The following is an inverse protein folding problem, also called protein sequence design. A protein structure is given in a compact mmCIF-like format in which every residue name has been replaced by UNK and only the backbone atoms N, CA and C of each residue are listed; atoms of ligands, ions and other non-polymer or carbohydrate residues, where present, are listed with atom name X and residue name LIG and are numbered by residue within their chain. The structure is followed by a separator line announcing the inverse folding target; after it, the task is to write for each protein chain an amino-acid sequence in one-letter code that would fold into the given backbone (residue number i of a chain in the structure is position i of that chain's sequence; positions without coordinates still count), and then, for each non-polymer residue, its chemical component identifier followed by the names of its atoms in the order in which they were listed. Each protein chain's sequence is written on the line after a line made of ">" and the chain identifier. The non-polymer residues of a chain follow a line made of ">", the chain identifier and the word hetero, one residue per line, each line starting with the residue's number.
data_IF_266088247517
#
_entry.id   IF_266088247517
#
_cell.length_a   1.000
_cell.length_b   1.000
_cell.length_c   1.000
_cell.angle_alpha   90.00
_cell.angle_beta   90.00
_cell.angle_gamma   90.00
#
_symmetry.space_group_name_H-M   'P 1'
#
loop_
_entity.id
_entity.type
_entity.pdbx_description
1 polymer ?
#
# COMPACT_ATOMS: atom_id res chain seq x y z
N UNK A 1 2.02 -50.28 68.18
CA UNK A 1 3.04 -49.73 66.98
C UNK A 1 1.88 -48.90 65.95
N UNK A 2 0.70 -50.21 65.08
CA UNK A 2 0.21 -49.95 63.97
C UNK A 2 -0.91 -49.58 64.06
N UNK A 3 -1.27 -48.98 65.23
CA UNK A 3 -2.59 -47.88 65.70
C UNK A 3 -2.21 -47.08 65.49
N UNK A 4 -0.98 -46.30 65.75
CA UNK A 4 -0.51 -45.17 65.71
C UNK A 4 -0.06 -44.28 64.73
N UNK A 5 0.51 -45.56 64.04
CA UNK A 5 0.82 -45.57 62.58
C UNK A 5 -0.24 -45.18 61.58
N UNK A 6 -1.29 -45.70 61.82
CA UNK A 6 -2.42 -45.36 61.34
C UNK A 6 -3.23 -44.41 61.64
N UNK A 7 -3.62 -43.91 62.33
CA UNK A 7 -3.42 -42.24 62.82
C UNK A 7 -2.66 -41.05 62.15
N UNK A 8 -1.56 -41.43 62.50
CA UNK A 8 -0.57 -40.50 61.89
C UNK A 8 -1.00 -40.35 60.01
N UNK A 9 -1.12 -41.33 59.34
CA UNK A 9 -0.98 -41.41 58.03
C UNK A 9 -2.63 -40.65 58.00
N UNK A 10 -3.85 -41.06 58.55
CA UNK A 10 -5.11 -40.23 58.34
C UNK A 10 -5.24 -38.61 58.55
N UNK A 11 -4.04 -38.02 59.38
CA UNK A 11 -3.99 -37.20 60.06
C UNK A 11 -3.12 -36.32 58.71
N UNK A 12 -1.82 -36.89 58.03
CA UNK A 12 -1.77 -36.56 57.24
C UNK A 12 -1.89 -36.26 55.69
N UNK A 13 -3.48 -37.35 55.59
CA UNK A 13 -4.09 -37.22 54.48
C UNK A 13 -5.02 -36.27 54.17
N UNK A 14 -5.67 -35.48 55.90
CA UNK A 14 -6.57 -34.62 56.14
C UNK A 14 -5.63 -33.28 55.71
N UNK A 15 -4.95 -33.04 55.83
CA UNK A 15 -3.89 -32.11 55.79
C UNK A 15 -3.93 -31.72 54.08
N UNK A 16 -3.48 -33.02 53.56
CA UNK A 16 -3.10 -32.72 52.11
C UNK A 16 -4.80 -32.18 51.46
N UNK A 17 -6.10 -32.48 52.23
CA UNK A 17 -7.35 -31.42 51.65
C UNK A 17 -7.70 -30.37 51.95
N UNK A 18 -6.82 -30.16 53.00
CA UNK A 18 -7.11 -28.50 53.12
C UNK A 18 -6.52 -27.54 52.30
N UNK A 19 -5.42 -27.87 51.56
CA UNK A 19 -4.35 -27.04 51.01
C UNK A 19 -5.01 -27.24 49.46
N UNK A 20 -5.96 -27.65 48.85
CA UNK A 20 -6.49 -27.67 47.54
C UNK A 20 -8.00 -26.56 47.83
N UNK A 21 -7.94 -25.28 48.56
CA UNK A 21 -8.88 -24.66 48.62
C UNK A 21 -8.51 -23.45 48.53
N UNK A 22 -7.55 -23.13 47.74
CA UNK A 22 -7.00 -22.16 47.29
C UNK A 22 -6.40 -21.57 45.65
N UNK A 23 -8.09 -20.24 45.02
CA UNK A 23 -7.49 -19.81 44.13
C UNK A 23 -7.09 -20.59 42.40
N UNK A 24 -7.68 -20.99 41.64
CA UNK A 24 -7.56 -20.99 40.42
C UNK A 24 -7.31 -19.64 40.04
N UNK A 25 -5.68 -19.39 40.52
CA UNK A 25 -5.32 -18.55 39.11
C UNK A 25 -5.35 -19.47 38.12
N UNK A 26 -6.05 -19.05 37.77
CA UNK A 26 -6.45 -19.61 35.51
C UNK A 26 -4.76 -18.52 36.17
N UNK A 27 -3.29 -18.88 34.72
CA UNK A 27 -2.67 -18.26 34.35
C UNK A 27 -3.46 -17.14 33.34
N UNK A 28 -2.78 -15.75 34.23
CA UNK A 28 -3.37 -14.83 33.39
C UNK A 28 -2.53 -14.91 31.89
N UNK A 29 -3.05 -15.40 30.91
CA UNK A 29 -2.13 -14.88 29.27
C UNK A 29 -1.43 -13.48 30.12
N UNK A 30 -0.04 -13.42 30.12
CA UNK A 30 0.36 -12.41 29.84
C UNK A 30 -0.23 -11.26 29.48
N UNK A 31 -0.49 -10.08 30.16
CA UNK A 31 -0.64 -8.69 29.76
C UNK A 31 0.17 -8.40 28.18
N UNK A 32 -0.25 -8.63 27.23
CA UNK A 32 0.45 -8.29 26.44
C UNK A 32 -0.39 -6.70 26.11
N UNK A 33 0.61 -6.23 27.13
CA UNK A 33 -0.07 -4.51 27.06
C UNK A 33 -0.22 -3.93 25.72
N UNK A 34 -0.37 -4.57 24.56
CA UNK A 34 -0.32 -3.87 23.18
C UNK A 34 -1.64 -2.98 23.18
N UNK A 35 -1.50 -1.64 22.65
CA UNK A 35 -2.42 -0.78 22.57
C UNK A 35 -3.17 -0.56 20.91
N UNK A 36 -2.17 -0.97 19.70
CA UNK A 36 -2.39 -0.84 18.73
C UNK A 36 -1.87 -1.84 17.92
N UNK A 37 -2.63 -2.31 16.99
CA UNK A 37 -2.69 -3.22 16.61
C UNK A 37 -2.31 -2.69 14.64
N UNK A 38 -1.54 -3.04 14.10
CA UNK A 38 -0.92 -2.72 12.97
C UNK A 38 -1.35 -4.06 12.03
N UNK A 39 -1.82 -3.95 11.02
CA UNK A 39 -1.69 -5.10 9.59
C UNK A 39 -1.41 -4.76 8.84
N UNK A 40 -0.26 -5.07 7.94
CA UNK A 40 0.25 -4.84 6.67
C UNK A 40 0.40 -5.65 5.19
N UNK A 41 0.24 -5.48 4.20
CA UNK A 41 -0.36 -6.22 2.76
C UNK A 41 0.65 -7.77 2.88
N UNK A 42 1.70 -7.47 2.60
CA UNK A 42 2.69 -8.18 2.16
C UNK A 42 4.31 -7.75 2.58
N UNK A 43 5.13 -8.63 3.17
CA UNK A 43 6.82 -8.49 3.15
C UNK A 43 7.89 -8.28 1.94
N UNK A 44 6.72 -8.86 0.80
CA UNK A 44 7.54 -8.76 -0.82
C UNK A 44 7.34 -7.37 -1.38
N UNK A 45 7.21 -6.41 -1.26
CA UNK A 45 6.86 -5.40 -1.77
C UNK A 45 7.96 -4.39 -0.14
N UNK A 46 9.10 -3.89 -0.95
CA UNK A 46 9.95 -3.07 -0.04
C UNK A 46 9.61 -1.85 1.13
N UNK A 47 8.54 -1.54 0.32
CA UNK A 47 7.82 0.30 1.18
C UNK A 47 6.97 -0.42 2.05
N UNK A 48 6.54 -2.11 2.68
CA UNK A 48 5.86 -2.07 3.50
C UNK A 48 6.98 -2.00 4.79
N UNK A 49 7.62 -2.54 4.38
CA UNK A 49 9.09 -2.75 5.50
C UNK A 49 9.69 -1.40 6.12
N UNK A 50 9.41 -0.56 5.33
CA UNK A 50 9.87 0.79 5.33
C UNK A 50 8.90 1.55 6.89
N UNK A 51 7.31 1.22 5.96
CA UNK A 51 5.95 1.56 7.20
C UNK A 51 6.04 0.83 8.23
N UNK A 52 6.77 -0.55 8.53
CA UNK A 52 7.02 -1.39 9.84
C UNK A 52 7.88 -0.67 10.45
N UNK A 53 8.93 0.14 9.91
CA UNK A 53 9.91 0.37 10.74
C UNK A 53 9.34 2.19 10.97
N UNK A 54 8.81 2.58 10.07
CA UNK A 54 8.45 3.93 10.73
C UNK A 54 7.37 4.27 11.59
N UNK A 55 6.31 3.46 11.74
CA UNK A 55 5.44 2.98 12.52
C UNK A 55 5.89 2.74 14.34
N UNK A 56 7.10 1.46 14.39
CA UNK A 56 7.60 1.39 15.19
C UNK A 56 8.22 2.63 15.74
N UNK A 57 8.78 3.30 15.72
CA UNK A 57 9.72 4.34 15.54
C UNK A 57 8.67 5.63 16.54
N UNK A 58 8.01 5.91 15.36
CA UNK A 58 6.32 6.82 15.58
C UNK A 58 5.90 6.17 16.81
N UNK A 59 4.73 5.16 17.31
CA UNK A 59 4.23 4.97 18.35
C UNK A 59 5.15 4.21 19.59
N UNK A 60 6.61 4.01 19.22
CA UNK A 60 7.20 3.77 20.46
C UNK A 60 7.75 5.46 20.60
N UNK A 61 7.94 6.09 20.03
CA UNK A 61 8.31 7.37 20.61
C UNK A 61 7.47 8.30 21.28
N UNK A 62 6.51 8.01 20.91
CA UNK A 62 4.88 9.21 21.46
C UNK A 62 4.32 7.75 22.42
N UNK A 63 5.37 6.44 22.85
CA UNK A 63 5.46 5.90 24.72
C UNK A 63 3.42 4.88 23.98
N UNK A 64 3.47 4.36 23.53
CA UNK A 64 2.30 3.38 22.75
C UNK A 64 2.95 2.22 22.49
N UNK A 65 2.71 1.00 23.01
CA UNK A 65 2.73 -0.26 22.40
C UNK A 65 2.34 -0.65 21.45
N UNK A 66 2.51 -1.20 20.17
CA UNK A 66 2.01 -1.88 19.01
C UNK A 66 2.54 -3.14 18.37
N UNK A 67 1.94 -3.86 17.61
CA UNK A 67 2.08 -5.03 16.98
C UNK A 67 2.10 -4.65 15.47
N UNK A 68 2.93 -5.68 15.06
CA UNK A 68 2.49 -5.05 13.17
C UNK A 68 2.69 -7.07 12.56
N UNK A 69 1.47 -6.94 12.26
CA UNK A 69 1.67 -8.23 11.32
C UNK A 69 1.07 -8.05 10.00
N UNK A 70 1.73 -9.35 9.26
CA UNK A 70 1.58 -9.13 7.65
C UNK A 70 0.37 -10.10 6.87
N UNK A 71 0.10 -10.26 5.93
CA UNK A 71 -1.16 -10.79 5.57
C UNK A 71 -0.82 -11.43 4.86
N UNK A 72 0.58 -11.24 4.00
CA UNK A 72 1.58 -12.16 3.52
C UNK A 72 0.44 -12.83 1.84
N UNK A 73 -0.10 -11.33 1.55
CA UNK A 73 -0.38 -11.05 0.25
C UNK A 73 -2.60 -12.14 0.03
N UNK A 74 -2.43 -12.43 1.55
CA UNK A 74 -3.91 -13.32 1.71
C UNK A 74 -5.15 -12.56 2.58
N UNK A 75 -6.33 -12.16 2.06
CA UNK A 75 -7.12 -11.97 3.01
C UNK A 75 -7.66 -12.60 4.10
N UNK A 76 -7.93 -14.12 3.78
CA UNK A 76 -7.83 -14.61 5.30
C UNK A 76 -7.10 -14.60 6.07
N UNK A 77 -5.96 -14.54 5.52
CA UNK A 77 -4.29 -14.45 6.72
C UNK A 77 -4.74 -13.02 7.23
N UNK A 78 -5.37 -11.89 6.53
CA UNK A 78 -5.70 -10.50 7.40
C UNK A 78 -6.38 -10.73 7.98
N UNK A 79 -7.68 -11.42 8.13
CA UNK A 79 -8.77 -11.85 8.92
C UNK A 79 -8.12 -12.57 9.99
N UNK A 80 -7.34 -13.56 9.78
CA UNK A 80 -6.86 -13.95 11.04
C UNK A 80 -5.84 -13.10 11.91
N UNK A 81 -5.24 -12.47 11.35
CA UNK A 81 -4.44 -11.23 12.27
C UNK A 81 -4.97 -10.37 12.56
N UNK A 82 -5.82 -9.73 12.44
CA UNK A 82 -6.98 -9.00 12.90
C UNK A 82 -7.81 -9.49 14.26
N UNK A 83 -8.30 -10.88 14.19
CA UNK A 83 -8.26 -12.09 15.19
C UNK A 83 -7.48 -12.13 16.40
N UNK A 84 -6.30 -12.09 16.11
CA UNK A 84 -5.52 -12.29 16.84
C UNK A 84 -5.22 -11.29 17.58
N UNK A 85 -4.87 -10.06 17.39
CA UNK A 85 -4.99 -8.74 17.87
C UNK A 85 -6.35 -8.07 18.46
N UNK A 86 -7.27 -8.47 18.49
CA UNK A 86 -8.74 -8.45 19.15
C UNK A 86 -8.47 -9.27 20.33
N UNK A 87 -7.96 -10.80 20.35
CA UNK A 87 -7.30 -11.25 21.66
C UNK A 87 -6.68 -10.35 22.24
N UNK A 88 -5.46 -9.68 21.63
CA UNK A 88 -4.60 -8.89 22.60
C UNK A 88 -5.20 -7.87 23.40
N UNK A 89 -6.44 -7.48 22.88
CA UNK A 89 -7.06 -6.29 23.98
C UNK A 89 -6.26 -4.79 23.34
N UNK A 90 -6.43 -4.85 21.83
CA UNK A 90 -5.87 -3.81 20.73
C UNK A 90 -7.21 -2.62 21.54
N UNK A 91 -6.86 -0.95 20.91
CA UNK A 91 -7.88 -0.11 21.50
C UNK A 91 -8.00 0.59 20.35
N UNK A 92 -7.19 0.17 19.19
CA UNK A 92 -6.85 0.74 17.50
C UNK A 92 -6.15 -0.03 17.33
N UNK A 93 -6.94 -0.39 15.97
CA UNK A 93 -6.40 -0.64 14.45
C UNK A 93 -5.96 -0.30 13.37
N UNK A 94 -4.72 -0.05 13.16
CA UNK A 94 -4.74 -0.05 11.55
C UNK A 94 -4.10 -1.12 10.94
N UNK A 95 -4.90 -0.96 9.79
CA UNK A 95 -5.11 -1.77 8.53
C UNK A 95 -4.82 -0.98 7.35
N UNK A 96 -3.80 -1.75 6.25
CA UNK A 96 -3.49 -1.45 5.06
C UNK A 96 -4.23 -2.71 4.25
N UNK A 97 -5.10 -2.41 3.75
CA UNK A 97 -6.32 -3.87 3.38
C UNK A 97 -5.25 -4.13 2.39
N UNK A 98 -5.31 -5.20 2.22
CA UNK A 98 -4.72 -6.81 0.84
C UNK A 98 -5.70 -6.14 0.18
N UNK A 99 -6.81 -6.26 0.17
CA UNK A 99 -8.30 -5.82 -0.60
C UNK A 99 -9.56 -5.36 -0.13
N UNK A 100 -9.30 -4.27 -0.82
CA UNK A 100 -10.12 -3.25 -0.28
C UNK A 100 -11.93 -3.60 0.28
N UNK A 101 -12.45 -4.99 -0.83
CA UNK A 101 -13.33 -5.31 -0.21
C UNK A 101 -13.66 -6.06 0.79
N UNK A 102 -12.75 -7.43 0.51
CA UNK A 102 -12.54 -8.33 1.59
C UNK A 102 -12.09 -8.07 2.94
N UNK A 103 -11.80 -6.84 2.70
CA UNK A 103 -10.85 -6.55 4.39
C UNK A 103 -12.07 -5.83 5.45
N UNK A 104 -13.49 -5.78 4.72
CA UNK A 104 -14.46 -5.50 5.38
C UNK A 104 -15.03 -6.08 6.23
N UNK A 105 -15.16 -7.25 6.40
CA UNK A 105 -15.27 -8.67 7.11
C UNK A 105 -14.20 -8.27 8.41
N UNK A 106 -12.96 -8.14 8.48
CA UNK A 106 -12.13 -7.91 9.59
C UNK A 106 -12.37 -6.65 10.13
N UNK A 107 -12.41 -5.65 9.55
CA UNK A 107 -12.91 -4.16 10.50
C UNK A 107 -13.67 -4.39 11.15
N UNK A 108 -15.14 -5.39 10.71
CA UNK A 108 -16.05 -5.29 11.19
C UNK A 108 -16.33 -5.81 12.44
N UNK A 109 -15.88 -7.13 12.82
CA UNK A 109 -14.88 -7.53 13.70
C UNK A 109 -14.74 -6.58 14.31
N UNK A 110 -13.49 -5.88 14.28
CA UNK A 110 -12.80 -4.95 15.14
C UNK A 110 -13.91 -3.75 15.66
N UNK A 111 -14.78 -3.43 14.59
CA UNK A 111 -15.73 -1.84 15.05
C UNK A 111 -17.10 -2.35 16.29
N UNK A 112 -17.11 -3.68 16.40
CA UNK A 112 -17.87 -4.73 16.78
C UNK A 112 -17.28 -5.22 18.46
N UNK A 113 -16.03 -5.11 18.43
CA UNK A 113 -15.19 -5.42 19.44
C UNK A 113 -15.26 -3.38 20.02
N UNK A 114 -15.64 -2.86 19.50
CA UNK A 114 -15.02 -1.13 20.18
C UNK A 114 -13.91 -0.29 20.20
N UNK A 115 -13.25 -1.59 18.70
CA UNK A 115 -11.60 -1.02 18.52
C UNK A 115 -12.09 0.34 17.35
N UNK A 116 -11.57 1.39 17.20
CA UNK A 116 -11.56 2.36 16.65
C UNK A 116 -10.43 1.79 15.50
N UNK A 117 -10.99 1.74 14.34
CA UNK A 117 -10.29 1.43 12.92
C UNK A 117 -9.95 2.68 12.16
N UNK A 118 -8.83 2.57 11.82
CA UNK A 118 -8.50 3.48 10.56
C UNK A 118 -7.51 3.01 9.20
N UNK A 119 -7.83 3.02 8.37
CA UNK A 119 -7.50 2.91 7.21
C UNK A 119 -5.98 3.80 6.97
N UNK A 120 -4.96 2.99 6.84
CA UNK A 120 -3.89 3.57 6.57
C UNK A 120 -3.25 3.20 4.91
N UNK A 121 -3.07 4.06 4.11
CA UNK A 121 -2.53 4.32 2.47
C UNK A 121 -3.68 3.40 1.63
N UNK A 122 -4.60 2.34 2.16
CA UNK A 122 -5.48 1.69 0.90
C UNK A 122 -6.82 1.67 1.76
N UNK A 123 -8.02 2.42 0.97
CA UNK A 123 -9.18 2.40 2.01
C UNK A 123 -9.89 1.19 1.74
N UNK A 124 -10.50 0.81 3.06
CA UNK A 124 -11.34 0.10 2.71
C UNK A 124 -13.01 -0.40 2.43
N UNK A 125 -13.46 -0.66 1.59
CA UNK A 125 -14.34 -0.15 0.69
C UNK A 125 -15.95 -1.08 0.98
N UNK A 126 -17.16 -1.03 0.88
CA UNK A 126 -18.23 -1.28 1.47
C UNK A 126 -18.60 -2.32 2.56
N UNK A 127 -17.94 -0.74 3.01
CA UNK A 127 -18.31 -1.05 5.31
C UNK A 127 -18.45 0.24 5.90
N UNK A 128 -19.35 0.46 7.08
CA UNK A 128 -19.44 1.31 8.29
C UNK A 128 -18.60 1.58 9.07
N UNK A 129 -17.28 0.41 9.23
CA UNK A 129 -16.77 -0.05 10.26
C UNK A 129 -15.52 0.53 9.96
N UNK A 130 -15.41 1.86 9.66
CA UNK A 130 -13.90 2.50 9.02
C UNK A 130 -14.10 3.62 9.49
N UNK A 131 -13.15 4.11 11.00
CA UNK A 131 -13.87 5.60 11.44
C UNK A 131 -12.78 6.77 10.78
N UNK A 132 -11.40 6.11 10.56
CA UNK A 132 -10.40 7.24 9.68
C UNK A 132 -9.74 6.49 8.44
N UNK A 133 -9.38 7.72 7.95
CA UNK A 133 -8.26 6.92 6.71
C UNK A 133 -6.92 8.08 6.27
N UNK A 134 -6.36 7.70 6.48
CA UNK A 134 -4.78 8.01 6.17
C UNK A 134 -3.85 7.79 5.20
N UNK A 135 -3.82 8.92 4.25
CA UNK A 135 -3.01 8.10 2.72
C UNK A 135 -2.36 9.63 1.70
N UNK A 136 -1.95 9.21 1.22
CA UNK A 136 -1.48 9.95 -0.20
C UNK A 136 -2.63 10.68 -0.88
N UNK A 137 -2.27 11.84 -1.40
CA UNK A 137 -3.34 11.88 -2.56
C UNK A 137 -2.83 10.98 -3.75
N UNK A 138 -3.72 10.61 -4.00
CA UNK A 138 -3.60 9.21 -5.37
C UNK A 138 -3.53 9.77 -6.64
N UNK A 139 -4.98 10.37 -6.30
CA UNK A 139 -5.51 11.26 -7.82
C UNK A 139 -3.72 11.65 -8.06
N UNK A 140 -3.34 12.83 -7.35
CA UNK A 140 -2.40 13.89 -7.77
C UNK A 140 -0.83 13.16 -8.49
N UNK A 141 -0.70 11.84 -7.78
CA UNK A 141 0.14 10.76 -8.36
C UNK A 141 0.20 10.33 -9.72
N UNK A 142 -1.42 10.00 -9.95
CA UNK A 142 -1.29 9.65 -11.06
C UNK A 142 -1.53 10.71 -12.26
N UNK A 143 -2.01 11.88 -11.97
CA UNK A 143 -1.49 13.35 -12.79
C UNK A 143 0.01 13.94 -13.04
N UNK A 144 0.33 13.41 -11.86
CA UNK A 144 2.18 13.65 -11.85
C UNK A 144 2.51 12.58 -13.14
N UNK A 145 2.60 11.32 -12.64
CA UNK A 145 3.15 10.54 -13.80
C UNK A 145 2.37 10.76 -15.48
N UNK A 146 1.22 11.11 -15.36
CA UNK A 146 0.71 11.18 -16.76
C UNK A 146 1.52 12.63 -17.30
N UNK A 147 0.90 13.46 -16.47
CA UNK A 147 1.63 14.68 -16.94
C UNK A 147 3.56 14.69 -17.63
N UNK A 148 4.01 13.97 -16.87
CA UNK A 148 5.66 13.46 -16.48
C UNK A 148 5.53 13.11 -18.34
N UNK A 149 5.44 12.05 -18.35
CA UNK A 149 5.01 11.60 -19.80
C UNK A 149 4.60 12.79 -20.65
N UNK A 150 3.83 13.29 -20.81
CA UNK A 150 3.14 14.61 -21.79
C UNK A 150 4.42 15.60 -21.79
N UNK A 151 4.88 15.89 -20.46
CA UNK A 151 6.48 17.04 -20.66
C UNK A 151 7.06 16.21 -21.58
N UNK A 152 7.85 14.67 -21.74
CA UNK A 152 9.32 14.72 -22.08
C UNK A 152 8.99 14.36 -23.31
N UNK A 153 7.68 13.91 -23.97
CA UNK A 153 7.49 14.04 -25.01
C UNK A 153 6.81 15.12 -26.02
N UNK A 154 6.78 16.48 -25.16
CA UNK A 154 6.26 17.35 -25.64
C UNK A 154 6.75 18.00 -27.30
N UNK A 155 5.77 18.02 -28.02
CA UNK A 155 5.75 17.99 -29.41
C UNK A 155 6.29 17.18 -30.37
N UNK A 156 6.71 16.02 -29.60
CA UNK A 156 6.21 14.83 -30.61
C UNK A 156 4.94 14.16 -31.00
N UNK A 157 4.44 13.80 -32.07
CA UNK A 157 3.69 13.14 -32.09
C UNK A 157 3.37 11.57 -32.88
N UNK A 158 2.24 10.81 -32.29
CA UNK A 158 2.40 9.24 -32.44
C UNK A 158 3.31 8.78 -31.64
N UNK A 159 3.75 8.85 -30.34
CA UNK A 159 4.84 8.09 -30.10
C UNK A 159 3.54 6.68 -29.23
N UNK A 160 4.35 5.90 -29.21
CA UNK A 160 3.86 4.32 -28.49
C UNK A 160 3.67 4.86 -26.98
N UNK A 161 2.47 4.46 -26.39
CA UNK A 161 2.22 4.56 -25.12
C UNK A 161 2.12 3.15 -24.59
N UNK A 162 2.45 2.57 -23.75
CA UNK A 162 2.35 1.33 -22.88
C UNK A 162 1.53 1.59 -21.59
N UNK A 163 0.45 1.17 -21.09
CA UNK A 163 -0.17 1.56 -19.86
C UNK A 163 -0.18 0.10 -18.87
N UNK A 164 -0.03 0.35 -17.81
CA UNK A 164 0.27 -0.40 -16.77
C UNK A 164 -0.72 0.25 -15.61
N UNK A 165 -1.45 -1.00 -15.05
CA UNK A 165 -2.19 -0.50 -13.75
C UNK A 165 -1.77 -1.62 -12.50
N UNK A 166 -1.60 -1.03 -11.46
CA UNK A 166 -1.63 -2.22 -10.03
C UNK A 166 -2.86 -2.86 -10.00
N UNK A 167 -2.80 -3.70 -8.75
CA UNK A 167 -4.33 -4.74 -8.60
C UNK A 167 -5.64 -3.79 -8.75
N UNK A 168 -6.57 -4.77 -9.29
CA UNK A 168 -7.79 -4.14 -9.23
C UNK A 168 -8.94 -4.21 -8.02
N UNK A 169 -7.96 -4.91 -7.18
CA UNK A 169 -8.44 -5.58 -5.59
C UNK A 169 -7.96 -4.16 -4.96
N UNK A 170 -7.08 -3.13 -4.96
CA UNK A 170 -6.71 -2.06 -4.73
C UNK A 170 -7.43 -0.88 -5.04
N UNK A 171 -8.29 -0.24 -4.34
CA UNK A 171 -8.66 1.32 -4.78
C UNK A 171 -7.61 2.55 -5.26
N UNK A 172 -6.72 2.33 -4.67
CA UNK A 172 -5.65 3.43 -5.01
C UNK A 172 -5.53 3.01 -6.65
N UNK A 173 -5.31 1.42 -7.20
CA UNK A 173 -5.06 1.66 -8.77
C UNK A 173 -6.18 2.54 -9.58
N UNK A 174 -7.50 2.26 -9.00
CA UNK A 174 -8.53 3.39 -9.74
C UNK A 174 -7.79 4.77 -9.77
N UNK A 175 -7.61 5.20 -8.50
CA UNK A 175 -7.29 6.53 -8.38
C UNK A 175 -6.25 7.08 -9.37
N UNK A 176 -4.87 6.44 -8.95
CA UNK A 176 -4.02 6.20 -9.84
C UNK A 176 -4.18 6.45 -11.09
N UNK A 177 -4.93 5.58 -11.66
CA UNK A 177 -5.13 5.40 -12.76
C UNK A 177 -5.98 6.57 -13.70
N UNK A 178 -7.23 7.36 -13.06
CA UNK A 178 -7.80 8.25 -12.87
C UNK A 178 -7.26 9.19 -13.35
N UNK A 179 -6.55 9.56 -12.49
CA UNK A 179 -5.05 10.76 -12.15
C UNK A 179 -4.42 11.00 -13.35
N UNK A 180 -3.87 9.84 -14.10
CA UNK A 180 -2.87 10.03 -14.79
C UNK A 180 -3.89 9.79 -16.68
N UNK A 181 -4.52 9.02 -16.09
CA UNK A 181 -5.91 9.31 -17.60
C UNK A 181 -6.60 10.85 -17.69
N UNK A 182 -6.05 11.34 -16.39
CA UNK A 182 -7.36 12.53 -16.56
C UNK A 182 -6.08 13.42 -17.56
N UNK A 183 -5.24 13.41 -17.49
CA UNK A 183 -4.37 14.32 -18.66
C UNK A 183 -4.08 13.47 -19.22
N UNK A 184 -3.67 12.28 -20.22
CA UNK A 184 -4.00 11.57 -21.21
C UNK A 184 -4.40 11.42 -22.06
N UNK A 185 -5.67 11.57 -21.35
CA UNK A 185 -7.02 11.06 -22.54
C UNK A 185 -7.19 12.22 -23.52
N UNK A 186 -6.53 13.46 -23.23
CA UNK A 186 -6.24 14.60 -24.50
C UNK A 186 -5.11 14.90 -24.82
N UNK A 187 -4.06 14.26 -24.40
CA UNK A 187 -2.85 13.96 -25.04
C UNK A 187 -3.27 12.71 -26.45
N UNK A 188 -4.12 11.63 -25.67
CA UNK A 188 -3.71 10.72 -26.89
C UNK A 188 -4.83 10.73 -28.08
N UNK A 189 -5.98 12.07 -27.88
CA UNK A 189 -7.05 12.29 -28.61
C UNK A 189 -6.28 13.08 -29.55
N UNK A 190 -5.33 14.45 -29.24
CA UNK A 190 -4.42 15.22 -30.13
C UNK A 190 -3.41 14.57 -30.77
N UNK A 191 -2.92 12.96 -30.91
CA UNK A 191 -2.45 12.78 -31.78
C UNK A 191 -1.05 12.50 -30.96
N UNK A 192 -0.37 12.89 -29.78
CA UNK A 192 0.59 12.97 -29.13
C UNK A 192 1.23 11.57 -29.33
N UNK A 193 0.20 10.73 -28.43
CA UNK A 193 0.57 9.34 -27.97
C UNK A 193 -0.66 8.55 -28.83
N UNK A 194 0.00 6.96 -28.83
CA UNK A 194 -0.84 6.30 -29.36
C UNK A 194 -1.00 4.77 -28.22
N UNK A 195 -1.97 4.40 -27.82
CA UNK A 195 -2.07 3.10 -27.04
C UNK A 195 -2.04 2.10 -27.40
N UNK A 196 -0.69 1.33 -27.21
CA UNK A 196 -0.83 -0.09 -27.80
C UNK A 196 -0.95 -1.00 -27.17
N UNK A 197 -1.65 -1.32 -25.68
CA UNK A 197 -1.86 -2.45 -25.18
C UNK A 197 -2.66 -2.53 -24.20
N UNK A 198 -3.52 -1.42 -24.79
CA UNK A 198 -5.02 -1.61 -23.73
C UNK A 198 -6.13 -1.10 -24.53
N UNK A 199 -7.08 -1.96 -25.53
CA UNK A 199 -7.79 -1.45 -26.76
C UNK A 199 -9.33 -0.76 -25.49
N UNK A 200 -9.15 -1.59 -24.59
CA UNK A 200 -10.62 -1.17 -23.40
C UNK A 200 -10.29 -0.07 -23.56
N UNK A 201 -9.45 1.11 -23.92
CA UNK A 201 -9.41 2.80 -23.24
C UNK A 201 -10.03 3.44 -24.50
N UNK A 202 -10.08 2.78 -25.66
CA UNK A 202 -10.22 3.28 -26.60
C UNK A 202 -11.50 4.16 -27.23
N UNK A 203 -12.73 3.80 -26.30
CA UNK A 203 -13.97 4.46 -26.02
C UNK A 203 -13.66 5.83 -25.51
N UNK A 204 -12.52 5.63 -24.38
CA UNK A 204 -12.50 7.04 -23.38
C UNK A 204 -11.80 7.81 -23.73
N UNK A 205 -11.16 7.64 -25.07
CA UNK A 205 -10.09 9.05 -25.66
C UNK A 205 -10.54 10.16 -26.11
N UNK A 206 -10.19 11.21 -25.18
CA UNK A 206 -10.91 12.14 -25.18
C UNK A 206 -11.68 12.51 -23.79
N UNK A 207 -11.69 11.41 -23.03
CA UNK A 207 -12.57 11.80 -22.00
C UNK A 207 -11.71 11.46 -20.70
N UNK A 208 -12.43 12.28 -19.49
CA UNK A 208 -11.56 11.84 -18.06
C UNK A 208 -12.48 10.92 -17.73
N UNK A 209 -11.93 9.80 -17.14
CA UNK A 209 -12.74 8.83 -16.01
C UNK A 209 -12.38 9.12 -14.67
N UNK A 210 -13.57 8.85 -13.83
CA UNK A 210 -13.29 8.84 -12.52
C UNK A 210 -13.91 7.91 -11.68
N UNK A 211 -12.99 7.99 -10.95
CA UNK A 211 -12.40 6.44 -9.99
C UNK A 211 -14.02 6.00 -9.32
N UNK A 212 -14.74 6.62 -9.07
CA UNK A 212 -15.70 6.30 -8.67
C UNK A 212 -17.17 6.13 -9.07
N UNK A 213 -17.26 6.82 -9.98
CA UNK A 213 -18.50 6.96 -10.71
C UNK A 213 -18.02 6.18 -12.09
N UNK A 214 -16.96 6.04 -12.64
CA UNK A 214 -16.34 4.89 -13.84
C UNK A 214 -16.16 4.00 -13.28
N UNK A 215 -16.23 3.09 -12.22
CA UNK A 215 -14.98 2.16 -11.40
C UNK A 215 -16.03 0.76 -11.76
N UNK A 216 -16.77 0.27 -12.54
CA UNK A 216 -17.06 -0.17 -13.38
C UNK A 216 -16.50 -0.52 -14.60
N UNK A 217 -16.21 0.67 -15.28
CA UNK A 217 -15.31 0.52 -16.51
C UNK A 217 -13.72 0.75 -16.24
N UNK A 218 -13.22 1.55 -14.99
CA UNK A 218 -11.94 1.41 -14.93
C UNK A 218 -11.74 0.07 -14.50
N UNK A 219 -12.26 -0.83 -13.82
CA UNK A 219 -12.29 -2.28 -13.72
C UNK A 219 -11.86 -3.53 -14.77
N UNK A 220 -12.69 -3.24 -15.77
CA UNK A 220 -12.80 -4.07 -17.08
C UNK A 220 -11.17 -3.11 -18.07
N UNK A 221 -10.98 -1.68 -17.60
CA UNK A 221 -9.90 -1.25 -18.40
C UNK A 221 -8.42 -1.84 -17.54
N UNK A 222 -8.38 -1.54 -15.86
CA UNK A 222 -7.09 -2.37 -15.38
C UNK A 222 -6.97 -3.62 -15.62
N UNK A 223 -8.06 -4.61 -15.44
CA UNK A 223 -8.28 -5.95 -15.22
C UNK A 223 -7.24 -6.14 -17.08
N UNK A 224 -7.38 -5.68 -18.09
CA UNK A 224 -6.30 -5.83 -19.10
C UNK A 224 -5.00 -5.42 -18.91
N UNK A 225 -4.59 -4.59 -17.67
CA UNK A 225 -3.07 -3.92 -17.87
C UNK A 225 -2.49 -4.43 -16.19
N UNK A 226 -3.20 -5.21 -15.51
CA UNK A 226 -3.11 -4.81 -13.89
C UNK A 226 -1.90 -5.78 -13.96
N UNK A 227 -0.46 -5.00 -13.15
CA UNK A 227 0.51 -5.44 -12.63
C UNK A 227 0.58 -6.62 -11.29
N UNK A 228 -1.15 -6.48 -11.25
CA UNK A 228 -1.17 -7.39 -9.59
C UNK A 228 -0.05 -6.83 -8.45
N UNK A 229 0.32 -5.56 -8.03
CA UNK A 229 1.67 -5.22 -7.74
C UNK A 229 2.76 -6.09 -7.74
N UNK A 230 2.98 -7.19 -8.50
CA UNK A 230 3.74 -8.25 -8.47
C UNK A 230 4.84 -8.25 -9.47
N UNK A 231 5.98 -8.50 -9.48
CA UNK A 231 7.17 -8.25 -10.59
C UNK A 231 6.88 -8.96 -11.75
N UNK A 232 7.29 -10.28 -11.11
CA UNK A 232 7.06 -11.00 -12.12
C UNK A 232 5.84 -11.14 -13.74
N UNK A 233 4.91 -10.77 -12.79
CA UNK A 233 3.32 -10.31 -13.60
C UNK A 233 3.54 -9.63 -14.36
N UNK A 234 4.37 -8.17 -13.74
CA UNK A 234 4.93 -6.85 -14.59
C UNK A 234 5.83 -7.19 -15.78
N UNK A 235 6.92 -8.12 -15.34
CA UNK A 235 7.38 -8.71 -16.48
C UNK A 235 6.81 -9.37 -17.66
N UNK A 236 6.41 -10.17 -17.37
CA UNK A 236 5.44 -11.03 -17.88
C UNK A 236 4.48 -10.58 -19.16
N UNK A 237 3.75 -9.23 -18.36
CA UNK A 237 2.90 -9.26 -19.17
C UNK A 237 3.64 -8.22 -20.28
N UNK A 238 5.02 -7.07 -19.72
CA UNK A 238 5.62 -6.55 -21.03
C UNK A 238 6.22 -7.39 -21.62
N UNK A 239 6.58 -8.34 -21.29
CA UNK A 239 7.34 -9.14 -22.91
C UNK A 239 5.50 -9.50 -23.45
N UNK A 240 4.78 -9.83 -23.09
CA UNK A 240 3.84 -10.61 -24.02
C UNK A 240 3.46 -9.14 -24.60
N UNK A 241 3.42 -7.98 -24.12
CA UNK A 241 2.85 -6.62 -25.08
C UNK A 241 4.19 -6.49 -26.14
N UNK A 242 5.22 -6.47 -26.01
CA UNK A 242 5.99 -6.68 -26.49
C UNK A 242 6.37 -7.44 -27.82
N UNK A 243 6.06 -8.50 -27.66
CA UNK A 243 5.92 -9.83 -28.72
C UNK A 243 4.26 -9.75 -29.38
N UNK A 244 3.41 -8.95 -29.19
CA UNK A 244 2.14 -8.70 -29.56
C UNK A 244 2.18 -7.55 -30.47
N UNK A 245 3.43 -6.62 -30.06
CA UNK A 245 3.30 -5.23 -31.01
C UNK A 245 4.14 -5.62 -32.42
N UNK A 246 4.03 -4.20 -33.20
CA UNK A 246 4.74 -4.37 -34.74
C UNK A 246 5.54 -3.63 -34.31
N UNK A 247 7.01 -3.56 -34.99
CA UNK A 247 8.06 -2.66 -34.81
C UNK A 247 7.95 -1.10 -34.66
N UNK A 248 6.98 -0.68 -35.35
CA UNK A 248 6.50 0.48 -35.47
C UNK A 248 6.01 1.16 -34.21
N UNK A 249 5.59 0.28 -33.36
CA UNK A 249 5.18 0.22 -31.40
C UNK A 249 5.77 0.25 -30.45
N UNK A 250 7.62 0.04 -31.03
CA UNK A 250 8.48 0.01 -30.80
C UNK A 250 9.60 0.92 -30.42
N UNK A 251 9.89 1.53 -31.17
CA UNK A 251 11.05 2.55 -31.66
C UNK A 251 11.06 3.31 -29.66
N UNK A 252 10.65 4.63 -29.74
CA UNK A 252 11.25 5.51 -28.86
C UNK A 252 9.57 5.60 -28.27
N UNK A 253 9.62 5.13 -26.78
CA UNK A 253 8.28 4.98 -26.31
C UNK A 253 7.70 5.35 -24.90
N UNK A 254 6.81 5.68 -24.80
CA UNK A 254 6.16 5.92 -23.45
C UNK A 254 5.47 5.06 -22.24
N UNK A 255 5.66 5.06 -21.13
CA UNK A 255 5.54 4.20 -20.50
C UNK A 255 4.93 4.32 -18.82
N UNK A 256 3.39 4.62 -19.06
CA UNK A 256 3.12 4.08 -17.81
C UNK A 256 2.71 3.17 -17.00
N UNK A 257 3.83 3.06 -15.67
CA UNK A 257 4.29 2.16 -14.81
C UNK A 257 3.46 2.54 -13.83
N UNK A 258 3.10 1.75 -12.62
CA UNK A 258 1.92 2.15 -11.26
C UNK A 258 2.84 2.07 -9.94
N UNK A 259 3.92 1.60 -10.20
CA UNK A 259 5.12 1.67 -8.75
C UNK A 259 6.54 1.38 -9.42
N UNK A 260 7.37 1.55 -8.01
CA UNK A 260 8.24 0.83 -8.88
C UNK A 260 8.93 0.17 -8.75
N UNK A 261 8.47 -0.90 -8.33
CA UNK A 261 8.95 -2.09 -8.08
C UNK A 261 8.08 -2.72 -9.89
N UNK A 262 7.14 -2.94 -10.46
CA UNK A 262 7.06 -2.93 -11.54
C UNK A 262 7.27 -2.19 -12.08
N UNK A 263 7.64 -1.05 -12.58
CA UNK A 263 8.35 -0.37 -13.40
C UNK A 263 9.50 -0.52 -13.51
N UNK A 264 10.92 -1.16 -12.68
CA UNK A 264 11.95 -1.91 -13.06
C UNK A 264 11.93 -3.10 -13.77
N UNK A 265 10.68 -3.79 -13.67
CA UNK A 265 10.42 -5.44 -14.39
C UNK A 265 10.21 -4.79 -15.75
N UNK A 266 9.27 -4.03 -15.65
CA UNK A 266 9.03 -3.17 -17.28
C UNK A 266 10.05 -2.86 -17.89
N UNK A 267 10.89 -2.11 -17.07
CA UNK A 267 12.17 -1.45 -17.73
C UNK A 267 13.24 -2.20 -18.21
N UNK A 268 13.40 -4.07 -17.77
CA UNK A 268 14.00 -4.38 -17.84
C UNK A 268 13.91 -5.68 -19.24
N UNK A 269 12.26 -5.49 -19.39
CA UNK A 269 11.81 -6.53 -20.49
C UNK A 269 12.06 -5.14 -21.86
N UNK A 270 11.75 -4.23 -21.29
CA UNK A 270 11.69 -3.37 -22.77
C UNK A 270 13.32 -3.08 -23.57
N UNK A 271 13.91 -3.01 -22.21
CA UNK A 271 15.77 -2.64 -22.48
C UNK A 271 16.27 -3.91 -23.33
N UNK A 272 15.70 -5.20 -23.02
CA UNK A 272 16.12 -6.30 -23.83
C UNK A 272 15.54 -6.74 -25.49
N UNK A 273 14.35 -5.74 -25.27
CA UNK A 273 14.27 -5.68 -26.67
C UNK A 273 14.51 -5.09 -28.06
N UNK A 274 15.91 -5.49 -28.89
CA UNK A 274 16.53 -4.65 -29.58
C UNK A 274 16.00 -3.83 -30.29
N UNK A 275 14.55 -3.85 -30.73
CA UNK A 275 13.71 -3.27 -31.38
C UNK A 275 12.89 -1.45 -30.59
N UNK A 276 13.19 -1.69 -29.31
CA UNK A 276 13.06 -0.67 -28.09
C UNK A 276 14.30 0.44 -28.67
N UNK A 277 14.48 1.80 -28.94
CA UNK A 277 15.22 2.53 -29.34
C UNK A 277 15.54 3.22 -27.77
N UNK A 278 14.53 4.16 -27.65
CA UNK A 278 14.35 4.43 -25.88
C UNK A 278 13.48 4.22 -25.38
N UNK A 279 13.11 5.07 -23.88
CA UNK A 279 11.75 4.72 -23.16
C UNK A 279 11.79 6.09 -22.18
N UNK A 280 10.73 6.27 -21.92
CA UNK A 280 10.40 6.92 -20.67
C UNK A 280 9.16 6.47 -19.86
N UNK A 281 9.92 5.92 -18.25
CA UNK A 281 8.77 4.98 -17.59
C UNK A 281 8.95 5.93 -16.45
N UNK A 282 7.21 5.32 -15.65
CA UNK A 282 7.10 6.35 -14.38
C UNK A 282 7.35 5.06 -13.45
N UNK A 283 6.93 5.42 -12.14
CA UNK A 283 7.06 5.03 -11.23
C UNK A 283 6.08 5.86 -9.91
N UNK A 284 6.19 5.36 -8.63
CA UNK A 284 5.79 5.83 -7.18
C UNK A 284 6.79 5.00 -6.26
N UNK A 285 6.65 5.68 -5.47
CA UNK A 285 7.33 5.07 -3.85
C UNK A 285 8.52 5.61 -3.61
N UNK A 286 9.52 6.01 -4.35
CA UNK A 286 10.91 6.04 -4.47
C UNK A 286 11.53 5.29 -3.48
N UNK A 287 11.71 3.76 -3.83
CA UNK A 287 12.00 2.76 -3.62
C UNK A 287 13.87 2.81 -3.99
N UNK A 288 14.72 2.20 -2.68
CA UNK A 288 15.87 2.80 -3.24
C UNK A 288 16.64 2.20 -4.59
N UNK A 289 16.26 0.74 -4.99
CA UNK A 289 16.24 0.41 -6.27
C UNK A 289 16.01 1.34 -6.90
N UNK A 290 14.65 1.19 -6.85
CA UNK A 290 14.08 2.58 -8.32
C UNK A 290 15.19 4.08 -8.22
N UNK A 291 15.53 4.62 -7.52
CA UNK A 291 16.47 5.64 -7.22
C UNK A 291 17.52 5.36 -7.95
N UNK A 292 18.38 4.06 -7.41
CA UNK A 292 19.50 3.53 -8.47
C UNK A 292 19.24 3.78 -10.34
N UNK A 293 17.51 2.84 -10.30
CA UNK A 293 17.48 3.10 -11.85
C UNK A 293 17.35 4.77 -11.90
N UNK A 294 16.84 5.37 -11.67
CA UNK A 294 16.78 7.12 -12.21
C UNK A 294 18.50 7.58 -12.51
N UNK A 295 19.40 7.13 -11.27
CA UNK A 295 21.07 7.50 -11.82
C UNK A 295 21.11 6.78 -12.95
N UNK A 296 21.06 6.28 -13.42
CA UNK A 296 21.35 5.10 -14.04
C UNK A 296 20.67 5.20 -15.19
N UNK A 297 19.92 6.09 -15.48
CA UNK A 297 18.53 6.35 -16.36
C UNK A 297 18.01 5.46 -17.10
N UNK A 298 17.92 4.34 -16.38
CA UNK A 298 16.52 3.01 -16.63
C UNK A 298 15.31 3.49 -16.16
N UNK A 299 15.60 4.45 -15.32
CA UNK A 299 13.62 4.73 -14.89
C UNK A 299 13.64 6.39 -15.05
N UNK A 300 12.48 6.53 -15.31
CA UNK A 300 12.89 8.38 -15.49
C UNK A 300 12.42 9.29 -14.43
N UNK A 301 11.05 8.73 -13.48
CA UNK A 301 10.61 8.98 -12.61
C UNK A 301 10.29 8.35 -11.51
N UNK A 302 10.22 8.79 -10.35
CA UNK A 302 9.21 8.27 -9.52
C UNK A 302 8.37 9.02 -8.60
N UNK A 303 7.18 8.69 -8.10
CA UNK A 303 6.72 9.77 -7.73
C UNK A 303 6.78 9.13 -5.73
N UNK A 304 7.49 10.22 -4.77
CA UNK A 304 7.89 9.72 -3.72
C UNK A 304 6.76 10.35 -2.94
N UNK A 305 6.20 9.14 -2.44
CA UNK A 305 5.65 9.03 -0.74
C UNK A 305 5.66 9.11 0.30
N UNK A 306 6.20 9.70 1.18
CA UNK A 306 6.93 10.00 2.07
C UNK A 306 6.17 9.29 3.42
N UNK A 307 6.37 8.02 3.37
CA UNK A 307 5.57 7.32 4.69
C UNK A 307 6.33 7.34 6.19
N UNK A 308 7.49 7.95 6.30
CA UNK A 308 7.80 8.72 7.58
C UNK A 308 6.62 9.73 7.86
N UNK A 309 6.43 10.99 7.06
CA UNK A 309 5.26 11.21 7.68
C UNK A 309 4.40 10.96 7.52
N UNK A 310 3.63 10.19 6.75
CA UNK A 310 2.55 9.03 7.35
C UNK A 310 2.70 8.63 8.23
N UNK A 311 2.98 7.63 8.54
CA UNK A 311 2.74 7.03 10.04
C UNK A 311 3.05 8.18 11.00
N UNK A 312 3.79 9.32 11.03
CA UNK A 312 4.06 10.18 12.14
C UNK A 312 2.03 10.86 11.94
N UNK A 313 1.44 11.29 10.78
CA UNK A 313 0.19 11.87 10.73
C UNK A 313 -0.84 10.42 11.54
N UNK A 314 -0.42 9.14 10.87
CA UNK A 314 -1.24 7.99 11.53
C UNK A 314 -1.08 8.33 13.20
N UNK A 315 -0.06 8.00 13.62
CA UNK A 315 0.47 8.20 14.75
C UNK A 315 -0.01 8.75 15.48
N UNK A 316 -0.30 10.15 15.03
CA UNK A 316 -0.78 11.25 15.43
C UNK A 316 -2.66 11.64 15.56
N UNK A 317 -3.24 10.55 14.64
CA UNK A 317 -4.61 10.09 15.21
C UNK A 317 -4.54 9.19 15.96
N UNK A 318 -3.81 7.89 16.19
CA UNK A 318 -3.90 7.19 17.28
C UNK A 318 -3.54 7.45 18.52
N UNK A 319 -2.85 8.31 18.76
CA UNK A 319 -2.40 9.23 20.00
C UNK A 319 -3.78 9.69 20.31
N UNK A 320 -4.30 10.55 19.27
CA UNK A 320 -5.80 11.91 19.59
C UNK A 320 -6.49 10.60 20.20
N UNK A 321 -7.30 9.32 19.61
CA UNK A 321 -8.07 8.58 20.22
C UNK A 321 -7.50 7.70 21.59
N UNK A 322 -6.65 7.33 21.77
CA UNK A 322 -5.86 6.67 22.86
C UNK A 322 -6.37 7.78 24.36
N UNK A 323 -6.08 9.32 23.82
CA UNK A 323 -6.04 10.12 24.84
C UNK A 323 -7.87 10.39 24.94
N UNK A 324 -8.61 9.88 24.33
CA UNK A 324 -9.88 10.26 24.39
C UNK A 324 -10.65 11.10 23.92
N UNK A 325 -9.54 12.65 22.55
CA UNK A 325 -9.88 13.37 21.75
C UNK A 325 -10.21 12.68 20.49
N UNK A 326 -10.98 13.65 19.54
CA UNK A 326 -11.48 13.42 17.80
C UNK A 326 -10.25 14.12 17.07
N UNK A 327 -9.74 13.04 16.54
CA UNK A 327 -8.51 13.45 15.50
C UNK A 327 -9.48 14.39 14.48
N UNK A 328 -8.35 15.45 13.99
CA UNK A 328 -8.26 16.64 13.38
C UNK A 328 -8.48 15.68 11.63
N UNK A 329 -9.13 15.96 10.91
CA UNK A 329 -8.87 15.83 9.42
C UNK A 329 -9.12 16.69 8.64
N UNK A 330 -8.76 16.35 7.19
CA UNK A 330 -8.65 17.59 6.02
C UNK A 330 -9.78 17.44 4.92
N UNK A 331 -9.93 16.04 5.18
CA UNK A 331 -10.87 15.50 3.24
C UNK A 331 -12.26 14.31 4.41
N UNK A 332 -12.65 13.99 3.54
CA UNK A 332 -12.92 12.91 2.93
C UNK A 332 -13.30 11.95 1.94
N UNK A 333 -13.14 10.68 1.87
CA UNK A 333 -13.16 9.98 1.21
C UNK A 333 -14.11 9.16 1.19
N UNK A 334 -15.23 9.05 -0.46
CA UNK A 334 -15.96 8.03 -0.07
C UNK A 334 -16.08 6.62 -0.18
N UNK A 335 -16.13 5.34 0.65
CA UNK A 335 -16.22 3.93 0.91
C UNK A 335 -17.09 3.32 0.07
N UNK A 336 -18.20 3.87 -0.47
CA UNK A 336 -19.64 2.89 -1.06
C UNK A 336 -20.64 2.82 0.24
N UNK A 337 -20.14 3.64 1.38
CA UNK A 337 -20.85 3.16 2.22
C UNK A 337 -21.09 4.75 3.07
N UNK A 338 -19.75 4.99 3.44
CA UNK A 338 -19.74 6.40 3.85
C UNK A 338 -18.46 7.48 3.64
N UNK A 339 -18.68 8.77 3.99
CA UNK A 339 -17.78 9.59 3.52
C UNK A 339 -16.64 9.27 4.73
N UNK A 340 -15.77 8.74 4.68
CA UNK A 340 -14.79 8.48 5.93
C UNK A 340 -14.06 9.64 6.09
N UNK A 341 -13.75 10.10 7.29
CA UNK A 341 -12.95 11.70 7.81
C UNK A 341 -11.63 10.98 7.22
N UNK A 342 -11.30 11.53 6.55
CA UNK A 342 -9.46 11.32 6.28
C UNK A 342 -8.23 12.72 6.54
N UNK A 343 -7.38 12.09 6.27
CA UNK A 343 -6.23 13.21 6.42
C UNK A 343 -5.35 12.89 4.92
N UNK A 344 -4.89 13.55 4.17
CA UNK A 344 -3.81 12.96 3.01
C UNK A 344 -2.90 14.15 2.88
N UNK A 345 -1.88 13.38 2.77
CA UNK A 345 -0.14 13.80 2.38
C UNK A 345 -0.13 14.21 0.79
N UNK A 346 0.65 15.35 0.96
CA UNK A 346 1.09 15.67 -0.28
C UNK A 346 2.26 14.62 -1.10
N UNK A 347 2.36 13.91 -2.39
CA UNK A 347 3.55 13.53 -2.90
C UNK A 347 4.83 14.36 -4.00
N UNK A 348 5.92 14.24 -3.79
CA UNK A 348 6.71 14.14 -4.63
C UNK A 348 6.81 14.20 -6.06
N UNK A 349 7.55 14.45 -7.02
CA UNK A 349 8.00 14.27 -7.90
C UNK A 349 9.63 13.81 -7.93
N UNK A 350 10.14 13.04 -7.86
CA UNK A 350 11.83 12.98 -7.86
C UNK A 350 12.20 12.19 -9.33
N UNK A 351 13.03 12.96 -10.05
CA UNK A 351 13.83 13.07 -10.92
C UNK A 351 15.53 13.50 -10.93
N UNK A 352 16.39 12.52 -12.05
CA UNK A 352 17.38 12.39 -11.40
C UNK A 352 18.08 13.91 -11.35
N UNK A 353 17.18 15.21 -11.60
CA UNK A 353 17.42 16.11 -11.51
C UNK A 353 17.49 16.68 -10.07
N UNK A 354 16.79 16.25 -9.21
CA UNK A 354 16.24 17.09 -8.03
C UNK A 354 17.02 15.85 -6.81
N UNK A 355 16.94 14.51 -6.90
CA UNK A 355 17.33 13.56 -6.46
C UNK A 355 19.07 13.79 -5.50
N UNK A 356 19.62 14.53 -6.13
CA UNK A 356 21.27 14.76 -5.27
C UNK A 356 20.62 15.83 -4.33
N UNK A 357 19.52 16.55 -4.73
CA UNK A 357 18.91 17.51 -3.43
C UNK A 357 18.44 16.92 -2.26
N UNK A 358 17.25 16.15 -2.31
CA UNK A 358 16.63 14.55 -1.64
C UNK A 358 17.83 13.88 -0.54
N UNK A 359 19.29 13.75 -1.38
CA UNK A 359 20.22 13.08 -0.50
C UNK A 359 21.04 13.94 0.42
N UNK A 360 20.99 15.26 -0.13
CA UNK A 360 21.48 16.08 0.90
C UNK A 360 20.96 17.06 1.60
N UNK A 361 20.04 17.07 1.48
CA UNK A 361 19.22 17.30 2.20
C UNK A 361 18.31 15.62 4.25
N UNK A 362 18.91 14.77 3.47
CA UNK A 362 18.98 13.99 4.25
C UNK A 362 18.09 12.78 4.00
N UNK A 363 16.72 13.17 3.33
CA UNK A 363 15.87 12.50 2.75
C UNK A 363 16.05 10.78 2.68
N UNK A 364 17.07 11.05 1.59
CA UNK A 364 18.09 9.36 1.07
C UNK A 364 19.36 9.41 1.34
N UNK A 365 20.27 8.72 1.72
CA UNK A 365 21.58 8.35 1.47
C UNK A 365 21.65 7.52 0.62
N UNK A 366 23.23 7.94 -0.38
CA UNK A 366 23.54 7.22 -1.63
C UNK A 366 23.90 5.70 -0.90
N UNK A 367 24.60 6.03 -0.09
CA UNK A 367 24.73 4.64 0.63
C UNK A 367 23.83 3.24 0.94
N UNK A 368 22.58 3.48 0.71
CA UNK A 368 21.62 2.94 0.97
C UNK A 368 20.78 2.55 -0.84
N UNK A 369 20.79 3.74 -1.12
CA UNK A 369 21.14 3.57 -2.98
C UNK A 369 21.74 2.80 -3.56
N UNK A 370 23.05 2.61 -3.54
CA UNK A 370 23.86 2.16 -3.79
C UNK A 370 23.75 0.39 -3.35
N UNK A 371 23.59 0.06 -2.21
CA UNK A 371 23.18 -1.15 -1.88
C UNK A 371 22.39 -1.72 -2.05
N UNK A 372 21.53 -0.83 -2.88
CA UNK A 372 19.53 -1.89 -3.03
C UNK A 372 19.54 -2.67 -4.87
N UNK A 373 19.47 -3.45 -4.61
CA UNK A 373 19.68 -4.81 -5.79
C UNK A 373 18.31 -4.62 -6.51
#
# INVERSE_FOLDING_TARGET
>A
MKKLIALVLALALVLCLAACGTASTTPKTGDSNVQVGIVLPTKDEPRWLQDEASFSAALGNAGFTSEVLFSQGSSSVELSNVEALLEKGIKVLVICAQDATAASAAVQKAHDAGVTVVCYDRLITNTDAVDYYVTFNSFAVGVAQGQFLIDAYAGKTNVPLYLYSGAVTDNNAFIFFAGAWSVLNEAVANGQFVVENCPAIADYVGKALDADSDHEVLSTILGTITTNWDFATAKTLAEGNLVASDAAAKGDVAILAPNDGTARAIADAFTADDAVSSYVITGQDAENASLKYIQEGKQSMTVWKNTATLAETTCSIVSTILNGGTPATTTTYNNQVIDVPSVEEAVTVITNDNLPGLISDGYFTQSAIDAAE
#
